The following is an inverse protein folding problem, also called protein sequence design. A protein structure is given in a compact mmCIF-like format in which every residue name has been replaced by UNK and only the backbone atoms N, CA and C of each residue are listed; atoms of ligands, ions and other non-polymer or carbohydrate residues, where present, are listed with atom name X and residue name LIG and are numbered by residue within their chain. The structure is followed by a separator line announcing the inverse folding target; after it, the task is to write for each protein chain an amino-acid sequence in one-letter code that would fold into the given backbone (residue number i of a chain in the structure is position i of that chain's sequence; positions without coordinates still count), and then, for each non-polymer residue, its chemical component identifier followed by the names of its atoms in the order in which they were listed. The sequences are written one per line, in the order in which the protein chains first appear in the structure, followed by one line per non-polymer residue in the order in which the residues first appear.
data_IF_973735185382
#
_entry.id   IF_973735185382
#
_cell.length_a   1.000
_cell.length_b   1.000
_cell.length_c   1.000
_cell.angle_alpha   90.00
_cell.angle_beta   90.00
_cell.angle_gamma   90.00
#
_symmetry.space_group_name_H-M   'P 1'
#
loop_
_entity.id
_entity.type
_entity.pdbx_description
1 polymer ?
#
# COMPACT_ATOMS: atom_id res chain seq x y z
N UNK A 1 -23.84 43.56 -7.91
CA UNK A 1 -24.28 42.21 -6.28
C UNK A 1 -23.33 41.19 -6.34
N UNK A 2 -22.13 41.69 -6.52
CA UNK A 2 -21.02 40.49 -7.01
C UNK A 2 -19.82 40.34 -6.24
N UNK A 3 -19.49 41.63 -5.38
CA UNK A 3 -18.04 41.65 -4.73
C UNK A 3 -18.53 41.19 -3.13
N UNK A 4 -20.11 40.84 -2.44
CA UNK A 4 -20.06 40.20 -1.41
C UNK A 4 -20.10 38.95 -1.60
N UNK A 5 -20.64 38.27 -2.79
CA UNK A 5 -20.28 36.80 -3.02
C UNK A 5 -19.34 36.72 -3.30
N UNK A 6 -17.63 36.87 -4.06
CA UNK A 6 -16.94 36.80 -3.73
C UNK A 6 -16.11 37.34 -2.53
N UNK A 7 -16.37 37.80 -1.96
CA UNK A 7 -15.76 38.21 -0.53
C UNK A 7 -16.34 36.90 0.41
N UNK A 8 -17.48 36.89 0.51
CA UNK A 8 -18.04 35.57 1.18
C UNK A 8 -17.46 34.69 1.17
N UNK A 9 -17.72 33.78 0.10
CA UNK A 9 -16.62 32.69 -0.62
C UNK A 9 -15.21 32.72 -0.39
N UNK A 10 -14.68 34.11 -0.77
CA UNK A 10 -12.95 33.65 0.06
C UNK A 10 -12.58 33.76 1.25
N UNK A 11 -13.42 34.38 2.07
CA UNK A 11 -14.13 34.10 3.72
C UNK A 11 -14.16 32.65 3.95
N UNK A 12 -14.92 32.17 3.27
CA UNK A 12 -15.41 30.68 3.57
C UNK A 12 -14.27 29.63 3.13
N UNK A 13 -13.70 29.84 2.18
CA UNK A 13 -12.33 28.72 1.97
C UNK A 13 -11.25 29.19 2.46
N UNK A 14 -10.99 30.52 3.08
CA UNK A 14 -9.92 30.69 4.13
C UNK A 14 -10.69 30.01 5.50
N UNK A 15 -11.05 30.07 6.25
CA UNK A 15 -11.99 29.32 7.10
C UNK A 15 -11.99 28.07 6.92
N UNK A 16 -12.27 26.96 6.24
CA UNK A 16 -12.25 26.02 5.46
C UNK A 16 -10.61 25.10 5.42
N UNK A 17 -9.83 26.15 4.88
CA UNK A 17 -8.10 25.82 4.99
C UNK A 17 -7.85 26.35 6.53
N UNK A 18 -7.98 27.19 7.43
CA UNK A 18 -7.61 27.04 8.86
C UNK A 18 -7.94 25.91 9.33
N UNK A 19 -8.88 25.73 9.33
CA UNK A 19 -10.24 24.65 10.21
C UNK A 19 -8.94 23.45 9.27
N UNK A 20 -8.80 23.05 8.47
CA UNK A 20 -7.62 21.67 7.93
C UNK A 20 -6.59 21.81 8.15
N UNK A 21 -5.51 23.08 7.74
CA UNK A 21 -4.38 23.02 8.04
C UNK A 21 -3.81 23.07 9.89
N UNK A 22 -5.15 23.95 10.69
CA UNK A 22 -4.49 24.37 12.02
C UNK A 22 -5.18 22.91 13.19
N UNK A 23 -6.42 22.66 13.19
CA UNK A 23 -7.51 22.10 13.40
C UNK A 23 -6.96 20.53 13.31
N UNK A 24 -7.87 20.28 11.98
CA UNK A 24 -7.30 19.00 12.00
C UNK A 24 -6.28 18.26 11.70
N UNK A 25 -4.50 18.73 11.45
CA UNK A 25 -3.57 18.11 10.84
C UNK A 25 -3.14 18.15 12.72
N UNK A 26 -3.66 18.61 13.53
CA UNK A 26 -3.06 19.06 14.89
C UNK A 26 -4.23 17.79 16.08
N UNK A 27 -4.86 17.69 15.44
CA UNK A 27 -6.10 16.27 16.10
C UNK A 27 -5.48 14.80 15.37
N UNK A 28 -4.99 15.15 13.92
CA UNK A 28 -4.40 14.14 13.67
C UNK A 28 -3.39 13.40 13.83
N UNK A 29 -2.54 14.33 14.59
CA UNK A 29 -1.06 14.35 15.07
C UNK A 29 -0.91 13.46 16.58
N UNK A 30 -2.35 14.09 17.68
CA UNK A 30 -2.30 13.59 18.35
C UNK A 30 -3.21 12.23 18.83
N UNK A 31 -3.94 12.12 17.47
CA UNK A 31 -4.98 10.60 17.22
C UNK A 31 -3.67 9.38 16.94
N UNK A 32 -2.72 10.00 16.17
CA UNK A 32 -1.16 8.87 15.99
C UNK A 32 -0.88 8.68 16.99
N UNK A 33 -0.30 9.81 17.64
CA UNK A 33 0.31 9.62 19.52
C UNK A 33 -0.07 8.44 19.84
N UNK A 34 -1.51 8.98 20.26
CA UNK A 34 -2.66 8.21 21.31
C UNK A 34 -2.50 6.87 20.43
N UNK A 35 -2.69 6.25 19.56
CA UNK A 35 -2.58 5.26 19.21
C UNK A 35 -1.21 4.64 18.83
N UNK A 36 -0.16 5.09 19.21
CA UNK A 36 1.03 4.63 19.51
C UNK A 36 0.97 4.74 20.49
N UNK A 37 1.08 5.16 21.29
CA UNK A 37 1.05 4.99 22.72
C UNK A 37 0.39 3.89 23.53
N UNK A 38 -1.24 3.35 22.86
CA UNK A 38 -1.56 2.13 23.17
C UNK A 38 -1.05 0.84 22.70
N UNK A 39 -0.55 0.97 21.54
CA UNK A 39 0.29 -0.22 20.76
C UNK A 39 1.61 -0.35 21.95
N UNK A 40 1.96 0.33 21.89
CA UNK A 40 2.97 0.34 23.24
C UNK A 40 2.95 -0.26 24.82
N UNK A 41 1.57 0.00 24.81
CA UNK A 41 1.71 -0.54 26.28
C UNK A 41 1.07 -2.03 25.84
N UNK A 42 0.07 -2.28 24.90
CA UNK A 42 0.07 -3.70 24.68
C UNK A 42 1.50 -4.72 24.13
N UNK A 43 2.26 -4.04 23.79
CA UNK A 43 3.43 -4.66 23.84
C UNK A 43 3.76 -4.48 25.30
N UNK A 44 4.08 -3.53 26.26
CA UNK A 44 4.79 -3.67 27.36
C UNK A 44 3.62 -4.79 28.88
N UNK A 45 2.41 -4.94 28.20
CA UNK A 45 1.46 -5.75 28.97
C UNK A 45 2.22 -7.64 28.41
N UNK A 46 2.04 -7.71 27.29
CA UNK A 46 2.06 -8.57 26.65
C UNK A 46 3.72 -9.31 26.79
N UNK A 47 4.69 -8.68 27.55
CA UNK A 47 6.43 -8.69 28.21
C UNK A 47 5.91 -8.54 29.64
N UNK A 48 5.20 -7.81 30.30
CA UNK A 48 4.63 -8.17 31.12
C UNK A 48 3.90 -9.84 31.79
N UNK A 49 3.38 -9.83 31.11
CA UNK A 49 2.61 -11.52 31.38
C UNK A 49 3.32 -12.79 31.09
N UNK A 50 4.91 -12.37 30.42
CA UNK A 50 5.63 -13.20 29.93
C UNK A 50 5.52 -13.78 28.92
N UNK A 51 5.04 -13.34 28.06
CA UNK A 51 4.42 -13.99 26.71
C UNK A 51 5.62 -13.36 25.32
N UNK A 52 6.65 -12.38 26.17
CA UNK A 52 8.08 -11.94 25.70
C UNK A 52 8.79 -11.49 26.95
N UNK A 53 9.93 -12.09 26.92
CA UNK A 53 11.22 -11.13 27.80
C UNK A 53 11.26 -9.71 27.47
N UNK A 54 11.51 -8.67 28.35
CA UNK A 54 11.81 -7.37 28.28
C UNK A 54 13.43 -7.36 27.65
N UNK A 55 14.27 -8.47 27.79
CA UNK A 55 15.85 -8.84 27.87
C UNK A 55 15.98 -9.21 26.35
N UNK A 56 14.83 -9.41 25.83
CA UNK A 56 14.96 -10.04 24.27
C UNK A 56 15.02 -8.99 23.34
N UNK A 57 16.06 -9.03 22.39
CA UNK A 57 16.50 -8.06 21.10
C UNK A 57 15.50 -7.36 20.50
N UNK A 58 14.32 -8.50 20.51
CA UNK A 58 13.37 -7.73 19.43
C UNK A 58 12.25 -6.95 20.05
N UNK A 59 12.22 -6.99 21.36
CA UNK A 59 11.62 -6.33 22.29
C UNK A 59 11.74 -4.81 22.44
N UNK A 60 13.22 -4.60 22.62
CA UNK A 60 13.96 -3.28 22.72
C UNK A 60 14.02 -2.97 21.44
N UNK A 61 14.23 -3.65 20.32
CA UNK A 61 14.22 -3.08 18.92
C UNK A 61 12.96 -2.58 18.59
N UNK A 62 11.47 -3.05 18.61
CA UNK A 62 10.36 -2.17 18.66
C UNK A 62 10.32 -1.50 19.56
N UNK A 63 10.26 -1.41 20.70
CA UNK A 63 10.10 -0.52 21.76
C UNK A 63 10.79 0.81 21.40
N UNK A 64 12.09 0.62 20.94
CA UNK A 64 12.76 1.39 20.55
C UNK A 64 12.17 2.50 19.12
N UNK A 65 11.61 2.02 18.14
CA UNK A 65 11.01 2.24 17.21
C UNK A 65 10.32 2.82 17.68
N UNK A 66 8.84 2.21 18.74
CA UNK A 66 7.74 2.79 18.59
C UNK A 66 7.97 4.15 19.22
N UNK A 67 9.09 4.88 20.32
CA UNK A 67 9.05 6.02 21.45
C UNK A 67 9.77 6.63 20.13
N UNK A 68 10.88 6.11 19.12
CA UNK A 68 11.17 7.47 17.87
C UNK A 68 9.60 7.81 17.44
N UNK A 69 8.98 6.81 16.95
CA UNK A 69 7.87 6.90 15.80
C UNK A 69 6.96 8.37 16.78
N UNK A 70 6.80 8.27 18.36
CA UNK A 70 6.15 8.71 18.77
C UNK A 70 6.39 10.52 19.27
N UNK A 71 7.84 10.15 19.14
CA UNK A 71 8.45 11.83 19.30
C UNK A 71 8.48 12.27 17.93
N UNK A 72 8.64 11.38 17.01
CA UNK A 72 9.23 12.33 15.74
C UNK A 72 8.05 12.06 14.91
N UNK A 73 6.82 11.95 15.30
CA UNK A 73 5.19 11.88 14.76
C UNK A 73 5.06 13.02 13.97
N UNK A 74 5.75 14.26 14.29
CA UNK A 74 5.08 15.22 13.77
C UNK A 74 5.81 16.11 12.41
N UNK A 75 7.33 15.03 12.58
CA UNK A 75 7.77 14.82 11.42
C UNK A 75 7.30 14.40 9.94
N UNK A 76 6.47 13.14 10.76
CA UNK A 76 5.47 12.11 9.42
C UNK A 76 4.68 13.08 8.34
N UNK A 77 5.27 13.38 7.21
CA UNK A 77 4.51 13.76 6.02
C UNK A 77 4.51 12.87 4.91
N UNK A 78 3.79 13.34 4.02
CA UNK A 78 3.57 11.95 3.06
C UNK A 78 4.73 12.22 2.25
N UNK A 79 5.54 13.43 1.86
CA UNK A 79 6.26 14.09 0.96
C UNK A 79 7.46 13.57 1.53
N UNK A 80 7.94 13.89 3.09
CA UNK A 80 9.10 12.82 3.71
C UNK A 80 8.89 11.83 3.55
N UNK A 81 7.98 10.95 3.53
CA UNK A 81 7.86 9.48 3.87
C UNK A 81 8.32 9.33 2.18
N UNK A 82 7.78 9.99 1.02
CA UNK A 82 8.35 9.76 -0.82
C UNK A 82 10.15 9.58 -0.37
N UNK A 83 10.28 10.75 -0.20
CA UNK A 83 11.46 11.45 -0.32
C UNK A 83 12.47 10.20 0.60
N UNK A 84 12.67 9.61 2.01
CA UNK A 84 13.15 8.87 2.72
C UNK A 84 12.83 7.55 1.45
N UNK A 85 11.43 6.70 0.84
CA UNK A 85 11.49 5.88 0.30
C UNK A 85 12.32 5.76 -1.05
N UNK A 86 12.92 7.24 -1.73
CA UNK A 86 13.69 7.45 -2.81
C UNK A 86 15.04 7.06 -2.58
N UNK A 87 15.40 7.69 -0.92
CA UNK A 87 17.21 7.63 -0.30
C UNK A 87 17.22 6.38 -0.07
N UNK A 88 15.86 5.47 0.18
CA UNK A 88 16.19 3.72 0.34
C UNK A 88 17.19 3.29 -0.31
N UNK A 89 16.25 3.66 -1.61
CA UNK A 89 16.65 3.21 -3.21
C UNK A 89 18.60 3.50 -3.25
N UNK A 90 19.17 4.03 -3.18
CA UNK A 90 20.31 4.56 -2.97
C UNK A 90 21.21 3.61 -1.85
N UNK A 91 22.50 3.58 -2.44
CA UNK A 91 23.74 2.02 -2.38
C UNK A 91 23.42 2.63 -0.71
N UNK A 92 23.78 4.01 -0.18
CA UNK A 92 23.70 4.27 1.51
C UNK A 92 22.79 3.43 2.60
N UNK A 93 21.47 3.98 1.66
CA UNK A 93 20.27 3.93 2.31
C UNK A 93 20.23 2.57 2.33
N UNK A 94 20.51 1.72 1.11
CA UNK A 94 20.00 0.51 1.16
C UNK A 94 21.24 -0.32 2.37
N UNK A 95 22.42 -0.18 2.16
CA UNK A 95 22.67 -0.43 3.32
C UNK A 95 22.48 -0.32 4.73
N UNK A 96 21.80 0.83 5.24
CA UNK A 96 21.63 1.55 6.51
C UNK A 96 20.19 0.60 6.69
N UNK A 97 19.32 0.22 5.53
CA UNK A 97 18.22 -0.53 5.43
C UNK A 97 18.57 -1.78 5.54
N UNK A 98 19.25 -2.23 5.14
CA UNK A 98 20.01 -4.02 5.02
C UNK A 98 20.14 -4.32 6.63
N UNK A 99 21.49 -3.33 7.21
CA UNK A 99 21.65 -3.20 8.64
C UNK A 99 20.48 -3.70 9.78
N UNK A 100 19.85 -2.34 9.45
CA UNK A 100 18.32 -2.46 9.99
C UNK A 100 17.24 -4.00 10.31
N UNK A 101 17.26 -4.60 8.71
CA UNK A 101 16.31 -5.56 8.38
C UNK A 101 17.71 -7.10 8.95
N UNK A 102 18.47 -7.03 8.98
CA UNK A 102 19.50 -7.99 9.41
C UNK A 102 19.29 -7.98 11.05
N UNK A 103 19.52 -6.83 11.23
CA UNK A 103 19.25 -7.01 12.96
C UNK A 103 17.68 -7.32 13.66
N UNK A 104 16.87 -6.86 13.27
CA UNK A 104 15.89 -7.44 13.01
C UNK A 104 15.27 -8.71 12.71
N UNK A 105 15.95 -9.39 11.99
CA UNK A 105 16.13 -10.71 11.39
C UNK A 105 16.36 -11.56 12.62
N UNK A 106 17.73 -11.26 13.15
CA UNK A 106 18.39 -12.10 13.93
C UNK A 106 17.74 -12.06 15.20
N UNK A 107 17.37 -10.57 15.42
CA UNK A 107 16.25 -10.60 17.17
C UNK A 107 15.04 -11.70 16.51
N UNK A 108 14.62 -11.49 15.41
CA UNK A 108 13.30 -12.68 15.47
C UNK A 108 13.50 -14.30 15.02
N UNK A 109 14.64 -14.92 15.24
CA UNK A 109 15.47 -15.91 14.62
C UNK A 109 15.50 -16.51 16.47
N UNK A 110 16.01 -15.79 17.37
CA UNK A 110 15.87 -16.30 18.74
C UNK A 110 14.40 -16.63 19.83
N UNK A 111 13.49 -16.19 19.06
CA UNK A 111 11.96 -16.22 19.74
C UNK A 111 11.18 -17.19 19.40
N UNK A 112 10.36 -17.95 20.31
CA UNK A 112 9.29 -18.72 19.57
C UNK A 112 8.05 -18.53 18.74
N UNK A 113 7.69 -19.16 17.96
CA UNK A 113 6.98 -18.94 16.45
C UNK A 113 5.50 -18.25 17.12
N UNK A 114 5.04 -17.74 18.58
CA UNK A 114 3.89 -17.37 18.83
C UNK A 114 4.72 -16.00 18.96
N UNK A 115 5.85 -15.59 19.98
CA UNK A 115 6.72 -14.10 20.11
C UNK A 115 6.76 -13.97 19.25
N UNK A 116 7.03 -14.90 17.93
CA UNK A 116 7.31 -13.67 16.43
C UNK A 116 6.15 -13.02 16.16
N UNK A 117 5.20 -14.20 15.83
CA UNK A 117 3.95 -13.76 15.92
C UNK A 117 3.50 -12.33 16.92
N UNK A 118 3.68 -12.66 17.88
CA UNK A 118 3.33 -10.96 18.85
C UNK A 118 3.81 -9.71 18.19
N UNK A 119 5.30 -10.15 18.01
CA UNK A 119 6.00 -8.87 17.36
C UNK A 119 5.83 -8.76 16.05
N UNK A 120 5.46 -9.26 15.06
CA UNK A 120 5.08 -9.03 13.63
C UNK A 120 3.55 -8.37 13.56
N UNK A 121 2.75 -8.47 14.56
CA UNK A 121 1.20 -8.15 14.99
C UNK A 121 1.97 -6.61 15.15
N UNK A 122 2.40 -6.31 16.25
CA UNK A 122 2.66 -5.10 16.70
C UNK A 122 3.11 -4.32 15.67
N UNK A 123 4.12 -4.60 15.14
CA UNK A 123 4.73 -3.75 13.74
C UNK A 123 3.85 -3.75 12.37
N UNK A 124 2.89 -4.47 11.79
CA UNK A 124 1.98 -4.26 11.51
C UNK A 124 0.65 -3.09 11.71
N UNK A 125 0.49 -3.41 13.24
CA UNK A 125 -0.58 -1.93 13.63
C UNK A 125 0.24 -0.85 13.78
N UNK A 126 1.49 -0.78 13.91
CA UNK A 126 2.46 0.42 13.79
C UNK A 126 1.92 1.08 12.71
N UNK A 127 2.23 0.47 11.12
CA UNK A 127 2.69 0.45 9.86
C UNK A 127 0.86 1.19 9.44
N UNK A 128 0.15 0.10 10.09
CA UNK A 128 -1.40 0.66 9.57
C UNK A 128 -1.84 1.53 10.07
N UNK A 129 -1.23 2.50 11.47
CA UNK A 129 -1.38 3.59 11.87
C UNK A 129 -0.89 4.64 11.10
N UNK A 130 0.88 4.80 10.83
CA UNK A 130 0.86 5.24 10.02
C UNK A 130 0.67 5.70 8.80
N UNK A 131 0.49 4.74 7.94
CA UNK A 131 0.26 4.76 6.68
C UNK A 131 -1.71 5.70 6.34
N UNK A 132 -2.48 5.34 8.00
CA UNK A 132 -3.77 5.82 7.44
C UNK A 132 -2.80 7.47 8.29
N UNK A 133 -2.14 8.04 9.27
CA UNK A 133 -2.02 8.87 9.29
C UNK A 133 -1.50 10.19 8.13
N UNK A 134 -0.66 9.39 7.34
CA UNK A 134 0.13 9.67 6.12
C UNK A 134 -1.10 10.09 4.77
N UNK A 135 -1.84 9.24 5.13
CA UNK A 135 -3.10 9.48 3.55
C UNK A 135 -3.63 10.73 4.16
N UNK A 136 -4.03 10.68 5.71
CA UNK A 136 -4.95 11.93 5.94
C UNK A 136 -4.39 13.55 6.30
N UNK A 137 -3.58 13.36 6.75
CA UNK A 137 -2.21 14.64 7.18
C UNK A 137 -2.59 15.19 6.10
N UNK A 138 -2.15 15.05 4.73
CA UNK A 138 -1.78 15.90 3.42
C UNK A 138 -3.05 15.76 2.62
N UNK A 139 -2.86 17.17 1.91
CA UNK A 139 -4.27 17.06 0.71
C UNK A 139 -3.87 16.19 -0.25
N UNK A 140 -2.75 16.47 -0.61
CA UNK A 140 -2.08 15.44 -2.01
C UNK A 140 -2.24 13.50 -0.99
N UNK A 141 -2.17 13.47 -0.02
CA UNK A 141 -2.67 12.37 0.71
C UNK A 141 -4.39 11.62 0.11
N UNK A 142 -4.55 12.81 0.56
CA UNK A 142 -6.27 12.58 0.63
C UNK A 142 -6.50 12.13 -0.92
N UNK A 143 -6.43 13.06 -1.96
CA UNK A 143 -6.48 13.02 -3.17
C UNK A 143 -6.02 11.47 -3.78
N UNK A 144 -4.72 11.60 -3.61
CA UNK A 144 -3.91 9.92 -3.68
C UNK A 144 -4.96 8.81 -3.24
N UNK A 145 -5.20 8.83 -2.23
CA UNK A 145 -6.23 7.90 -1.41
C UNK A 145 -7.32 7.50 -2.09
N UNK A 146 -8.32 8.96 -2.41
CA UNK A 146 -9.49 9.02 -3.11
C UNK A 146 -9.11 8.12 -4.53
N UNK A 147 -8.49 8.63 -5.50
CA UNK A 147 -7.89 8.00 -6.59
C UNK A 147 -8.21 6.62 -6.50
N UNK A 148 -6.79 6.05 -6.04
CA UNK A 148 -6.66 4.79 -5.43
C UNK A 148 -7.92 3.50 -5.25
N UNK A 149 -8.74 4.61 -4.19
CA UNK A 149 -9.67 3.91 -3.79
C UNK A 149 -10.85 3.25 -5.21
N UNK A 150 -11.11 4.96 -6.08
CA UNK A 150 -11.74 4.38 -6.88
C UNK A 150 -11.58 3.84 -8.00
N UNK A 151 -10.16 3.57 -8.57
CA UNK A 151 -9.39 2.60 -9.26
C UNK A 151 -9.84 1.02 -8.64
N UNK A 152 -9.49 1.20 -7.44
CA UNK A 152 -9.83 -0.48 -6.51
C UNK A 152 -11.46 -0.76 -6.57
N UNK A 153 -11.86 -0.02 -6.59
CA UNK A 153 -13.61 0.17 -6.45
C UNK A 153 -14.09 -0.24 -8.31
N UNK A 154 -14.24 0.45 -9.18
CA UNK A 154 -13.60 -0.03 -10.64
C UNK A 154 -12.89 -1.36 -11.23
N UNK A 155 -12.38 -1.76 -10.36
CA UNK A 155 -11.21 -3.13 -10.93
C UNK A 155 -12.20 -4.19 -9.90
N UNK A 156 -12.55 -4.11 -8.94
CA UNK A 156 -14.02 -4.91 -8.29
C UNK A 156 -15.19 -4.95 -8.78
N UNK A 157 -15.61 -3.88 -9.38
CA UNK A 157 -16.86 -4.01 -10.21
C UNK A 157 -16.98 -5.15 -11.44
N UNK A 158 -15.58 -4.63 -11.97
CA UNK A 158 -15.41 -5.27 -13.65
C UNK A 158 -15.00 -6.77 -12.89
N UNK A 159 -14.68 -7.18 -12.00
CA UNK A 159 -14.16 -8.88 -11.64
C UNK A 159 -15.39 -9.27 -11.33
N UNK A 160 -16.37 -8.68 -10.32
CA UNK A 160 -17.37 -9.13 -10.04
C UNK A 160 -18.42 -8.93 -11.18
N UNK A 161 -18.43 -8.08 -12.39
CA UNK A 161 -19.50 -8.01 -13.39
C UNK A 161 -18.68 -9.46 -14.42
N UNK A 162 -17.40 -8.93 -14.60
CA UNK A 162 -17.08 -10.86 -15.70
C UNK A 162 -17.83 -11.81 -15.04
N UNK A 163 -17.16 -11.83 -13.50
CA UNK A 163 -17.99 -13.33 -13.35
C UNK A 163 -19.44 -13.64 -13.52
N UNK A 164 -20.58 -12.35 -13.24
CA UNK A 164 -21.46 -12.79 -13.05
C UNK A 164 -22.24 -12.64 -14.63
N UNK A 165 -21.48 -12.50 -15.55
CA UNK A 165 -21.77 -12.80 -17.16
C UNK A 165 -21.24 -14.14 -17.72
N UNK A 166 -20.25 -14.35 -16.96
CA UNK A 166 -19.78 -16.07 -17.32
C UNK A 166 -19.14 -15.89 -17.85
N UNK A 167 -17.89 -14.78 -17.79
CA UNK A 167 -16.83 -14.56 -18.98
C UNK A 167 -15.98 -15.54 -18.82
N UNK A 168 -15.94 -16.57 -19.27
CA UNK A 168 -14.70 -17.75 -19.60
C UNK A 168 -13.41 -17.14 -20.89
N UNK A 169 -12.97 -16.36 -19.94
CA UNK A 169 -12.15 -15.69 -20.94
C UNK A 169 -10.96 -16.75 -22.01
N UNK A 170 -10.58 -17.88 -21.13
CA UNK A 170 -10.11 -18.82 -21.90
C UNK A 170 -10.68 -19.72 -23.05
N UNK A 171 -12.31 -19.47 -22.99
CA UNK A 171 -12.81 -20.67 -23.50
C UNK A 171 -13.00 -20.02 -25.18
N UNK A 172 -12.49 -18.69 -25.16
CA UNK A 172 -13.00 -17.20 -26.44
C UNK A 172 -11.30 -17.89 -27.00
N UNK A 173 -10.45 -17.51 -26.29
CA UNK A 173 -8.78 -17.35 -26.77
C UNK A 173 -8.57 -18.54 -27.35
N UNK A 174 -9.09 -19.69 -26.76
CA UNK A 174 -8.76 -21.60 -27.15
C UNK A 174 -9.59 -21.49 -28.39
N UNK A 175 -10.97 -20.64 -28.59
CA UNK A 175 -11.88 -21.02 -29.82
C UNK A 175 -11.35 -20.23 -30.95
N UNK A 176 -10.58 -19.34 -30.42
CA UNK A 176 -10.16 -17.71 -31.98
C UNK A 176 -8.81 -18.71 -32.12
N UNK A 177 -7.83 -19.58 -31.01
CA UNK A 177 -6.95 -19.92 -31.56
C UNK A 177 -6.50 -21.16 -32.43
N UNK A 178 -7.66 -22.14 -32.18
CA UNK A 178 -8.18 -23.34 -33.30
C UNK A 178 -8.77 -22.98 -34.51
N UNK A 179 -9.48 -21.88 -34.44
CA UNK A 179 -10.08 -21.34 -36.10
C UNK A 179 -8.82 -20.76 -36.91
N UNK A 180 -7.57 -19.96 -36.27
CA UNK A 180 -6.79 -19.57 -36.80
C UNK A 180 -5.99 -20.51 -37.62
N UNK A 181 -5.92 -22.25 -37.04
CA UNK A 181 -4.92 -22.95 -37.11
C UNK A 181 -5.88 -23.75 -38.10
N UNK A 182 -7.23 -23.43 -38.57
CA UNK A 182 -8.13 -24.34 -39.30
C UNK A 182 -7.98 -23.28 -40.40
N UNK A 183 -7.92 -21.78 -40.12
CA UNK A 183 -7.48 -20.89 -41.90
C UNK A 183 -6.44 -21.34 -42.76
N UNK A 184 -5.04 -21.85 -42.02
CA UNK A 184 -3.84 -22.10 -42.30
C UNK A 184 -4.13 -23.50 -42.95
N UNK A 185 -4.33 -24.43 -42.38
CA UNK A 185 -4.98 -25.80 -43.13
C UNK A 185 -5.56 -25.11 -44.65
N UNK A 186 -6.37 -24.35 -44.85
CA UNK A 186 -7.22 -24.04 -45.95
C UNK A 186 -6.64 -23.43 -47.13
N UNK A 187 -5.19 -22.71 -46.33
CA UNK A 187 -4.04 -21.76 -46.70
C UNK A 187 -3.27 -22.57 -47.78
N UNK A 188 -3.05 -23.72 -46.81
CA UNK A 188 -2.28 -25.28 -47.43
C UNK A 188 -2.55 -26.03 -48.48
N UNK A 189 -4.25 -25.86 -48.33
CA UNK A 189 -4.70 -26.98 -49.55
C UNK A 189 -4.72 -26.09 -50.74
N UNK A 190 -5.27 -24.86 -50.58
CA UNK A 190 -5.27 -24.20 -51.97
C UNK A 190 -3.99 -23.94 -52.53
N UNK A 191 -2.70 -23.98 -52.15
CA UNK A 191 -1.64 -23.79 -52.43
C UNK A 191 -1.21 -25.50 -53.28
N UNK A 192 -1.62 -26.58 -52.62
CA UNK A 192 -1.57 -27.56 -52.99
C UNK A 192 -2.13 -27.97 -53.98
N UNK A 193 -3.67 -27.35 -54.06
CA UNK A 193 -4.56 -27.35 -55.48
C UNK A 193 -3.73 -26.42 -56.73
N UNK A 194 -3.71 -25.58 -56.67
CA UNK A 194 -2.80 -24.35 -57.14
C UNK A 194 -1.31 -25.44 -57.81
N UNK A 195 -0.93 -25.91 -57.22
CA UNK A 195 0.85 -26.51 -57.64
C UNK A 195 -0.19 -27.57 -58.71
N UNK A 196 -0.86 -28.42 -58.61
CA UNK A 196 -1.32 -29.42 -59.17
C UNK A 196 -1.95 -29.37 -60.63
N UNK A 197 -2.61 -27.72 -60.78
CA UNK A 197 -3.17 -27.45 -61.89
C UNK A 197 -1.95 -26.89 -62.86
N UNK A 198 -1.05 -26.45 -62.22
CA UNK A 198 0.17 -25.66 -63.10
C UNK A 198 1.20 -27.40 -63.60
N UNK A 199 0.62 -28.17 -63.36
CA UNK A 199 1.59 -29.64 -63.96
C UNK A 199 0.98 -30.19 -64.87
N UNK A 200 0.06 -29.85 -65.23
CA UNK A 200 -1.01 -30.39 -66.95
C UNK A 200 -0.63 -29.49 -67.57
N UNK A 201 -0.23 -28.65 -67.85
CA UNK A 201 0.42 -27.63 -68.92
C UNK A 201 1.34 -27.64 -69.66
#
# INVERSE_FOLDING_TARGET
MDYTILVSGICGLALLYFIYEVEWKRYRLDKLRDDLFVIRDDLFRAAANGDISFDSDAYKIIRTNLNGMIRFSHDLSFFRFMLVRGEVKKPAGRAIAGEYRSRIAGALEQLTPEQRALIVNVQKKVHDRVLVYLAFNSLLGCVCFGIVSVLALITFIVREGIKAIGWNSKDRLLGDISNIGGMKRRIEALDAEANNIGCLA
#
